data_IF_798395991455
#
_entry.id   IF_798395991455
#
_cell.length_a   1.000
_cell.length_b   1.000
_cell.length_c   1.000
_cell.angle_alpha   90.00
_cell.angle_beta   90.00
_cell.angle_gamma   90.00
#
_symmetry.space_group_name_H-M   'P 1'
#
loop_
_entity.id
_entity.type
_entity.pdbx_description
1 polymer ?
#
# COMPACT_ATOMS: atom_id res chain seq x y z
N UNK A 1 -12.25 -7.95 6.28
CA UNK A 1 -11.06 -8.75 5.74
C UNK A 1 -10.37 -7.33 4.97
N UNK A 2 -9.17 -6.54 5.72
CA UNK A 2 -8.50 -5.42 5.13
C UNK A 2 -7.10 -6.07 4.14
N UNK A 3 -7.35 -5.64 2.69
CA UNK A 3 -5.68 -6.16 1.40
C UNK A 3 -5.30 -5.11 1.14
N UNK A 4 -4.07 -4.96 1.02
CA UNK A 4 -3.30 -4.15 -0.25
C UNK A 4 -3.44 -4.89 -1.17
N UNK A 5 -3.38 -3.98 -1.89
CA UNK A 5 -3.52 -4.42 -3.44
C UNK A 5 -1.82 -3.41 -3.65
N UNK A 6 -1.14 -4.70 -4.62
CA UNK A 6 0.44 -4.17 -5.18
C UNK A 6 0.52 -4.47 -6.12
N UNK A 7 1.33 -3.35 -6.67
CA UNK A 7 1.98 -3.09 -8.61
C UNK A 7 3.31 -2.86 -8.02
N UNK A 8 4.09 -4.20 -9.13
CA UNK A 8 5.43 -3.68 -8.73
C UNK A 8 6.34 -3.26 -7.81
N UNK A 9 5.85 -4.39 -6.77
CA UNK A 9 6.35 -4.22 -5.02
C UNK A 9 6.15 -2.77 -3.94
N UNK A 10 5.09 -1.86 -5.18
CA UNK A 10 4.60 -0.97 -3.88
C UNK A 10 2.90 -1.16 -3.43
N UNK A 11 2.27 -1.06 -2.32
CA UNK A 11 1.05 -0.69 -2.51
C UNK A 11 0.33 0.34 -2.84
N UNK A 12 -0.76 -0.19 -4.11
CA UNK A 12 -1.14 1.49 -4.63
C UNK A 12 -2.31 1.65 -4.03
N UNK A 13 -2.87 0.27 -3.38
CA UNK A 13 -4.19 0.70 -2.54
C UNK A 13 -4.61 -0.25 -1.66
N UNK A 14 -5.47 0.57 -0.37
CA UNK A 14 -5.92 -0.88 0.57
C UNK A 14 -7.53 -0.45 1.16
N UNK A 15 -8.33 -1.97 0.80
CA UNK A 15 -9.37 -2.08 0.22
C UNK A 15 -9.87 -3.00 1.91
N UNK A 16 -11.34 -2.84 2.10
CA UNK A 16 -11.51 -3.68 2.98
C UNK A 16 -12.86 -4.38 2.02
N UNK A 17 -12.84 -6.10 2.08
CA UNK A 17 -13.82 -6.71 1.36
C UNK A 17 -13.75 -8.06 2.01
N UNK A 18 -13.97 -8.87 1.11
CA UNK A 18 -14.20 -10.42 1.47
C UNK A 18 -13.29 -11.23 0.63
N UNK A 19 -12.68 -12.46 1.35
CA UNK A 19 -11.62 -12.95 0.80
C UNK A 19 -12.41 -13.56 -0.98
N UNK A 20 -13.30 -13.75 -1.41
CA UNK A 20 -13.73 -14.26 -3.04
C UNK A 20 -14.03 -12.94 -3.73
N UNK A 21 -14.13 -11.41 -2.99
CA UNK A 21 -13.48 -10.35 -3.74
C UNK A 21 -12.27 -10.35 -3.68
N UNK A 22 -11.20 -10.34 -2.76
CA UNK A 22 -9.71 -10.23 -3.14
C UNK A 22 -9.49 -11.29 -3.78
N UNK A 23 -9.74 -12.22 -4.27
CA UNK A 23 -9.41 -13.39 -5.01
C UNK A 23 -9.59 -12.98 -6.65
N UNK A 24 -10.98 -12.24 -6.91
CA UNK A 24 -10.80 -11.51 -7.80
C UNK A 24 -10.30 -10.50 -8.57
N UNK A 25 -9.21 -9.52 -7.51
CA UNK A 25 -8.83 -8.30 -7.77
C UNK A 25 -6.92 -9.07 -8.18
N UNK A 26 -6.93 -10.18 -7.94
CA UNK A 26 -5.20 -10.88 -8.07
C UNK A 26 -5.27 -11.03 -9.43
N UNK A 27 -6.00 -11.22 -10.31
CA UNK A 27 -6.55 -11.02 -11.74
C UNK A 27 -5.88 -9.81 -12.42
N UNK A 28 -6.00 -8.67 -11.61
CA UNK A 28 -5.89 -7.26 -11.69
C UNK A 28 -4.39 -6.73 -11.20
N UNK A 29 -4.07 -7.28 -9.89
CA UNK A 29 -3.10 -6.83 -8.84
C UNK A 29 -1.98 -7.85 -9.10
N UNK A 30 -0.68 -7.46 -8.81
CA UNK A 30 -0.06 -8.55 -8.78
C UNK A 30 0.55 -8.96 -7.49
N UNK A 31 -0.09 -8.79 -6.76
CA UNK A 31 0.07 -9.51 -5.06
C UNK A 31 -1.26 -8.57 -4.86
N UNK A 32 -2.20 -9.08 -3.62
CA UNK A 32 -3.14 -8.97 -2.91
C UNK A 32 -3.34 -9.74 -1.50
N UNK A 33 -2.84 -9.08 -1.02
CA UNK A 33 -2.26 -9.39 0.37
C UNK A 33 -2.59 -8.95 1.73
N UNK A 34 -3.40 -9.56 2.48
CA UNK A 34 -4.27 -9.28 3.56
C UNK A 34 -3.09 -8.81 4.82
N UNK A 35 -3.91 -7.54 5.25
CA UNK A 35 -3.10 -6.77 6.16
C UNK A 35 -3.30 -5.43 7.16
N UNK A 36 -3.33 -5.84 8.30
CA UNK A 36 -4.24 -4.69 9.31
C UNK A 36 -3.44 -3.33 9.34
N UNK A 37 -1.86 -3.17 8.93
CA UNK A 37 -1.14 -2.46 8.91
C UNK A 37 -0.97 -1.53 7.72
N UNK A 38 -0.49 -2.07 6.63
CA UNK A 38 0.00 -1.46 5.55
C UNK A 38 -1.17 -0.44 4.84
N UNK A 39 0.03 0.49 3.99
CA UNK A 39 -0.84 1.86 3.69
C UNK A 39 -0.61 2.07 2.39
N UNK A 40 -1.25 2.87 1.53
CA UNK A 40 -0.76 3.12 -0.11
C UNK A 40 0.84 3.76 0.21
N UNK A 41 1.70 3.45 -0.72
CA UNK A 41 3.14 3.91 -0.50
C UNK A 41 4.09 3.05 -0.27
N UNK A 42 2.98 2.20 0.43
CA UNK A 42 4.35 0.91 1.05
C UNK A 42 4.93 0.10 0.70
N UNK A 43 6.43 -0.43 0.64
CA UNK A 43 6.85 -1.58 -0.50
C UNK A 43 6.36 -2.96 0.38
N UNK A 44 6.34 -3.67 -0.28
CA UNK A 44 6.08 -5.46 -0.29
C UNK A 44 6.96 -5.73 -0.66
N UNK A 45 8.05 -7.22 -0.08
CA UNK A 45 8.93 -7.92 -0.62
C UNK A 45 8.92 -9.22 -1.05
N UNK A 46 7.66 -9.36 -0.59
CA UNK A 46 6.91 -10.95 -1.04
C UNK A 46 6.51 -11.50 0.34
N UNK A 47 7.34 -11.11 1.43
CA UNK A 47 7.19 -11.25 3.05
C UNK A 47 6.60 -10.38 4.13
N UNK A 48 6.90 -9.12 3.69
CA UNK A 48 7.23 -8.33 4.56
C UNK A 48 6.75 -6.62 3.99
N UNK A 49 5.92 -5.91 4.73
CA UNK A 49 5.38 -4.46 4.00
C UNK A 49 6.83 -3.21 4.96
N UNK A 50 6.68 -2.81 4.10
CA UNK A 50 7.95 -1.17 4.45
C UNK A 50 7.35 -0.06 4.62
N UNK A 51 7.30 0.58 5.82
CA UNK A 51 6.81 2.21 5.25
C UNK A 51 7.54 2.95 4.39
N UNK A 52 6.72 3.76 3.89
CA UNK A 52 7.33 4.85 3.01
C UNK A 52 8.28 6.21 3.42
N UNK A 53 9.39 6.42 3.26
CA UNK A 53 10.56 7.18 3.68
C UNK A 53 9.37 8.46 4.35
N UNK A 54 9.27 9.00 5.21
CA UNK A 54 8.12 10.50 5.50
C UNK A 54 8.87 11.42 4.28
N UNK A 55 7.31 11.89 3.44
CA UNK A 55 7.36 12.95 2.87
C UNK A 55 8.19 14.56 3.83
N UNK A 56 9.06 15.09 2.74
CA UNK A 56 9.86 16.17 3.34
C UNK A 56 8.89 17.06 3.75
N UNK A 57 9.23 17.64 4.86
CA UNK A 57 8.65 18.56 5.61
C UNK A 57 8.61 20.12 5.33
N UNK A 58 7.90 20.74 4.29
CA UNK A 58 8.08 22.16 3.60
C UNK A 58 8.83 22.73 4.94
N UNK A 59 10.08 23.30 4.29
CA UNK A 59 10.57 24.73 4.69
C UNK A 59 10.11 25.54 4.79
N UNK A 60 9.66 26.67 5.86
CA UNK A 60 9.32 27.90 5.56
C UNK A 60 9.72 28.71 4.92
N UNK A 61 8.65 29.30 3.81
CA UNK A 61 9.38 30.35 2.90
C UNK A 61 9.70 31.85 4.14
N UNK A 62 10.34 32.23 4.71
CA UNK A 62 10.46 33.36 5.02
C UNK A 62 10.18 34.51 3.96
N UNK A 63 9.30 35.08 3.52
CA UNK A 63 9.00 36.10 3.21
C UNK A 63 9.60 37.60 3.82
N UNK A 64 10.40 37.95 2.89
CA UNK A 64 11.61 39.10 3.85
C UNK A 64 10.65 40.26 3.33
#
# INVERSE_FOLDING_TARGET
>A
MRYALINDGVVDNVVECTEEFADRLRTRYQAVVQTEEAGPGWTWDGETFSEPAPEPQPVPENNP
#
